data_IF_328545298930
#
_entry.id   IF_328545298930
#
_cell.length_a   1.000
_cell.length_b   1.000
_cell.length_c   1.000
_cell.angle_alpha   90.00
_cell.angle_beta   90.00
_cell.angle_gamma   90.00
#
_symmetry.space_group_name_H-M   'P 1'
#
loop_
_entity.id
_entity.type
_entity.pdbx_description
1 polymer ?
#
# COMPACT_ATOMS: atom_id res chain seq x y z
N UNK A 1 -8.50 -8.85 -11.03
CA UNK A 1 -8.81 -8.40 -12.54
C UNK A 1 -8.72 -6.58 -12.16
N UNK A 2 -7.85 -5.92 -12.62
CA UNK A 2 -8.00 -4.62 -13.22
C UNK A 2 -8.96 -4.56 -13.82
N UNK A 3 -9.86 -3.37 -13.16
CA UNK A 3 -10.74 -2.73 -13.62
C UNK A 3 -10.00 -1.51 -14.43
N UNK A 4 -9.93 -1.71 -15.70
CA UNK A 4 -8.87 -0.94 -16.57
C UNK A 4 -9.58 0.48 -16.33
N UNK A 5 -8.60 1.48 -16.23
CA UNK A 5 -8.47 2.55 -17.45
C UNK A 5 -9.75 3.31 -17.80
N UNK A 6 -11.06 2.52 -17.79
CA UNK A 6 -12.16 3.24 -18.14
C UNK A 6 -13.09 3.95 -16.67
N UNK A 7 -12.34 3.89 -15.96
CA UNK A 7 -13.28 4.80 -14.81
C UNK A 7 -12.60 6.14 -14.45
N UNK A 8 -11.10 6.50 -15.10
CA UNK A 8 -10.42 7.38 -15.62
C UNK A 8 -11.22 8.98 -15.78
N UNK A 9 -12.46 8.38 -16.65
CA UNK A 9 -13.29 9.03 -17.63
C UNK A 9 -13.81 9.94 -16.47
N UNK A 10 -14.56 9.96 -15.79
CA UNK A 10 -15.33 10.15 -14.61
C UNK A 10 -14.57 10.75 -13.71
N UNK A 11 -14.31 11.99 -13.36
CA UNK A 11 -13.92 13.06 -12.84
C UNK A 11 -13.36 12.54 -11.41
N UNK A 12 -12.03 12.08 -11.35
CA UNK A 12 -11.48 11.84 -9.84
C UNK A 12 -11.00 13.04 -9.21
N UNK A 13 -11.94 13.19 -8.06
CA UNK A 13 -11.35 14.33 -7.02
C UNK A 13 -10.87 13.91 -6.35
N UNK A 14 -9.49 15.54 -5.42
CA UNK A 14 -9.04 14.68 -4.52
C UNK A 14 -9.26 13.98 -3.89
N UNK A 15 -10.52 13.78 -2.97
CA UNK A 15 -10.96 12.98 -2.38
C UNK A 15 -10.95 11.39 -2.39
N UNK A 16 -10.70 11.19 -3.79
CA UNK A 16 -10.53 9.84 -4.36
C UNK A 16 -9.10 9.18 -4.23
N UNK A 17 -8.23 10.36 -4.26
CA UNK A 17 -7.07 9.96 -3.62
C UNK A 17 -6.33 9.97 -2.29
N UNK A 18 -5.56 9.13 -2.08
CA UNK A 18 -4.47 8.93 -0.69
C UNK A 18 -3.70 8.54 -1.11
N UNK A 19 -2.46 8.79 0.04
CA UNK A 19 -1.34 9.11 -0.26
C UNK A 19 -0.91 8.13 0.80
N UNK A 20 0.28 7.46 1.25
CA UNK A 20 0.95 6.99 2.34
C UNK A 20 2.26 7.16 1.98
N UNK A 21 2.62 7.64 2.82
CA UNK A 21 4.41 7.82 2.40
C UNK A 21 4.94 6.87 2.79
N UNK A 22 6.78 6.47 2.90
CA UNK A 22 7.66 6.23 3.60
C UNK A 22 7.65 6.30 5.34
N UNK A 23 7.22 7.67 5.50
CA UNK A 23 7.44 8.32 6.78
C UNK A 23 5.50 7.94 6.89
N UNK A 24 5.19 7.35 8.36
CA UNK A 24 3.91 7.56 8.25
C UNK A 24 3.07 8.65 9.00
N UNK A 25 3.50 9.43 9.06
CA UNK A 25 2.99 11.33 9.21
C UNK A 25 2.16 10.95 10.06
N UNK A 26 1.97 10.20 11.39
CA UNK A 26 1.01 10.48 12.44
C UNK A 26 1.55 11.43 13.28
N UNK A 27 0.08 12.01 13.42
CA UNK A 27 0.47 13.04 14.32
C UNK A 27 0.58 12.55 15.79
N UNK A 28 1.51 13.40 16.33
CA UNK A 28 1.99 12.96 17.48
C UNK A 28 1.16 13.08 18.89
N UNK A 29 0.46 14.45 18.50
CA UNK A 29 -0.80 14.75 19.92
C UNK A 29 -2.29 14.04 19.44
N UNK A 30 -2.19 13.37 18.78
CA UNK A 30 -3.00 12.35 18.49
C UNK A 30 -3.01 10.71 18.91
N UNK A 31 -4.04 9.96 19.74
CA UNK A 31 -3.91 8.96 19.56
C UNK A 31 -4.37 8.03 18.55
N UNK A 32 -3.99 6.84 18.13
CA UNK A 32 -4.11 5.84 16.82
C UNK A 32 -5.16 5.76 16.50
N UNK A 33 -6.60 5.61 17.28
CA UNK A 33 -7.61 5.99 16.76
C UNK A 33 -8.08 7.25 16.04
N UNK A 34 -7.94 8.27 16.75
CA UNK A 34 -7.92 9.42 16.44
C UNK A 34 -6.56 10.09 15.20
N UNK A 35 -5.84 9.46 14.74
CA UNK A 35 -5.14 9.47 13.81
C UNK A 35 -6.02 8.99 12.52
N UNK A 36 -6.62 7.76 12.42
CA UNK A 36 -7.20 7.20 11.49
C UNK A 36 -8.70 7.89 11.57
N UNK A 37 -9.38 8.22 12.49
CA UNK A 37 -10.79 9.58 11.86
C UNK A 37 -10.25 10.55 11.52
N UNK A 38 -8.86 11.01 11.36
CA UNK A 38 -8.81 12.36 11.13
C UNK A 38 -9.49 12.89 9.85
N UNK A 39 -10.31 13.93 9.39
CA UNK A 39 -10.71 14.44 8.41
C UNK A 39 -12.17 13.55 8.45
N UNK A 40 -12.72 12.50 9.06
CA UNK A 40 -13.57 11.98 8.94
C UNK A 40 -14.79 12.21 9.65
N UNK A 41 -16.16 12.68 8.48
CA UNK A 41 -17.35 12.62 9.92
C UNK A 41 -17.30 11.89 10.94
N UNK A 42 -18.31 11.98 11.96
CA UNK A 42 -18.69 11.59 12.88
C UNK A 42 -19.29 10.30 12.96
N UNK A 43 -20.07 10.16 11.76
CA UNK A 43 -21.00 9.13 11.44
C UNK A 43 -20.34 7.99 10.70
N UNK A 44 -18.82 8.41 10.52
CA UNK A 44 -18.05 7.32 9.88
C UNK A 44 -16.84 7.11 10.85
N UNK A 45 -16.84 7.43 11.88
CA UNK A 45 -15.85 6.87 13.03
C UNK A 45 -15.59 5.38 13.09
N UNK A 46 -17.23 4.73 13.26
CA UNK A 46 -17.01 2.96 13.46
C UNK A 46 -16.11 2.51 12.21
N UNK A 47 -16.02 3.09 11.02
CA UNK A 47 -15.20 2.47 10.45
C UNK A 47 -14.06 2.82 10.54
N UNK A 48 -13.15 3.75 11.17
CA UNK A 48 -12.03 4.04 11.51
C UNK A 48 -11.67 2.51 13.02
N UNK A 49 -12.56 2.19 13.61
CA UNK A 49 -12.55 1.19 14.45
C UNK A 49 -12.05 -0.14 13.69
N UNK A 50 -13.25 -0.41 12.71
CA UNK A 50 -13.17 -1.72 12.08
C UNK A 50 -12.14 -1.51 10.99
N UNK A 51 -11.40 -0.95 10.84
CA UNK A 51 -9.99 -0.97 9.78
C UNK A 51 -8.89 -1.31 11.00
N UNK A 52 -9.11 -0.36 11.90
CA UNK A 52 -7.96 -0.66 13.11
C UNK A 52 -7.66 -1.97 13.41
N UNK A 53 -9.20 -3.14 13.51
CA UNK A 53 -9.57 -4.35 13.71
C UNK A 53 -8.54 -5.35 12.62
N UNK A 54 -8.76 -4.64 11.05
CA UNK A 54 -8.12 -4.94 9.91
C UNK A 54 -7.08 -5.04 10.13
N UNK A 55 -6.30 -4.40 10.73
CA UNK A 55 -4.25 -4.12 10.39
C UNK A 55 -4.04 -4.04 11.72
N UNK A 56 -5.08 -5.13 12.75
CA UNK A 56 -4.41 -5.83 14.24
C UNK A 56 -4.05 -5.03 14.59
N UNK A 57 -4.63 -3.48 14.80
CA UNK A 57 -4.16 -2.67 15.96
C UNK A 57 -5.31 -2.49 16.97
N UNK A 58 -6.35 -3.04 17.11
CA UNK A 58 -7.48 -2.76 17.89
C UNK A 58 -7.42 -2.38 19.33
N UNK A 59 -6.31 -3.33 19.58
CA UNK A 59 -5.74 -2.71 21.27
C UNK A 59 -4.79 -1.83 21.15
N UNK A 60 -4.79 -1.39 20.80
CA UNK A 60 -3.51 0.02 20.14
C UNK A 60 -4.38 1.67 20.25
N UNK A 61 -5.83 1.16 20.20
CA UNK A 61 -6.53 2.18 19.51
C UNK A 61 -6.22 3.47 20.14
N UNK A 62 -6.16 3.57 21.52
CA UNK A 62 -5.55 4.55 22.54
C UNK A 62 -4.30 4.80 22.83
N UNK A 63 -3.19 4.14 22.22
CA UNK A 63 -1.77 4.45 22.33
C UNK A 63 -1.60 6.18 21.37
N UNK A 64 -0.60 6.23 21.81
CA UNK A 64 0.25 7.27 20.94
C UNK A 64 1.24 6.76 19.90
N UNK A 65 1.33 6.95 18.66
CA UNK A 65 2.50 7.23 17.70
C UNK A 65 3.62 6.66 18.29
N UNK A 66 3.98 7.61 19.13
CA UNK A 66 5.65 7.13 19.56
C UNK A 66 5.41 5.48 20.76
N UNK A 67 4.57 5.21 20.74
CA UNK A 67 4.29 4.01 21.87
C UNK A 67 4.72 2.69 20.60
N UNK A 68 4.23 2.95 19.45
CA UNK A 68 4.27 1.68 18.76
C UNK A 68 5.53 1.53 17.98
N UNK A 69 5.45 0.20 17.25
CA UNK A 69 6.40 -0.19 16.52
C UNK A 69 6.75 0.72 14.81
N UNK A 70 8.18 0.88 14.38
CA UNK A 70 7.66 1.22 13.02
C UNK A 70 6.78 0.53 12.17
N UNK A 71 6.86 -1.14 12.30
CA UNK A 71 5.38 -1.47 11.39
C UNK A 71 4.28 -1.45 11.70
N UNK A 72 3.65 -0.87 13.29
CA UNK A 72 2.32 -0.89 13.62
C UNK A 72 2.00 0.69 13.34
N UNK A 73 2.89 1.82 13.25
CA UNK A 73 3.14 3.32 12.46
C UNK A 73 2.39 2.63 11.35
N UNK A 74 3.24 2.22 10.17
CA UNK A 74 2.84 1.98 8.80
C UNK A 74 1.64 1.26 8.80
N UNK A 75 0.63 0.48 9.67
CA UNK A 75 -0.23 -0.40 9.44
C UNK A 75 -1.16 0.81 10.10
N UNK A 76 -1.24 1.59 10.93
CA UNK A 76 -1.76 2.63 11.12
C UNK A 76 -1.96 3.78 10.48
N UNK A 77 -1.20 4.31 9.60
CA UNK A 77 -0.91 4.92 8.59
C UNK A 77 -1.74 4.80 7.07
N UNK A 78 -1.60 2.91 6.71
CA UNK A 78 -2.31 2.81 6.17
C UNK A 78 -4.12 2.71 6.35
N UNK A 79 -4.61 2.46 7.53
CA UNK A 79 -5.70 2.06 7.97
C UNK A 79 -6.05 3.87 8.12
N UNK A 80 -5.62 4.80 8.16
CA UNK A 80 -5.94 6.06 7.99
C UNK A 80 -5.85 6.69 6.39
N UNK A 81 -5.23 6.27 5.30
CA UNK A 81 -5.55 6.03 4.22
C UNK A 81 -6.81 5.53 3.79
N UNK A 82 -7.14 4.12 4.19
CA UNK A 82 -8.42 3.89 3.67
C UNK A 82 -9.39 4.63 4.20
N UNK A 83 -9.46 4.56 5.55
CA UNK A 83 -11.10 5.04 5.93
C UNK A 83 -11.51 6.63 5.13
N UNK A 84 -11.06 6.63 4.25
CA UNK A 84 -11.67 7.71 3.13
C UNK A 84 -12.38 6.68 2.00
N UNK A 85 -11.91 5.39 1.96
CA UNK A 85 -12.66 4.70 0.74
C UNK A 85 -12.44 5.16 -0.16
N UNK A 86 -10.49 5.56 -0.59
CA UNK A 86 -10.54 6.05 -1.72
C UNK A 86 -10.46 5.29 -2.61
N UNK A 87 -10.58 5.41 -4.26
CA UNK A 87 -10.41 4.91 -5.30
C UNK A 87 -9.34 4.61 -6.00
N UNK A 88 -7.92 5.80 -5.29
CA UNK A 88 -6.76 5.13 -5.94
C UNK A 88 -5.76 5.77 -4.62
N UNK A 89 -4.97 4.60 -3.95
CA UNK A 89 -4.06 4.66 -3.44
C UNK A 89 -2.77 4.47 -3.52
N UNK A 90 -2.24 6.05 -3.58
CA UNK A 90 -0.78 5.94 -3.67
C UNK A 90 -0.16 5.70 -2.67
N UNK A 91 1.11 4.41 -2.36
CA UNK A 91 2.11 3.82 -1.77
C UNK A 91 3.47 4.27 -2.15
N UNK A 92 3.97 5.62 -1.41
CA UNK A 92 5.46 5.87 -1.87
C UNK A 92 6.62 5.14 -0.73
N UNK A 93 6.98 4.38 -1.10
CA UNK A 93 8.32 3.35 -0.50
C UNK A 93 7.79 2.71 0.66
N UNK A 94 6.44 2.39 0.81
CA UNK A 94 5.76 2.08 2.17
C UNK A 94 6.45 1.05 3.16
N UNK A 95 7.31 0.32 2.68
CA UNK A 95 8.27 -0.80 3.54
C UNK A 95 9.54 -0.72 3.62
N UNK A 96 10.11 0.44 2.99
CA UNK A 96 11.55 0.49 3.35
C UNK A 96 12.13 0.81 3.97
N UNK A 97 11.59 1.03 5.54
CA UNK A 97 11.80 0.78 6.72
C UNK A 97 11.77 0.04 7.20
N UNK A 98 10.98 -1.13 7.12
CA UNK A 98 10.71 -2.69 7.39
C UNK A 98 11.67 -3.40 7.76
N UNK A 99 11.70 -4.54 8.50
CA UNK A 99 12.70 -5.50 8.79
C UNK A 99 11.68 -6.76 7.60
N UNK A 100 12.78 -7.64 7.37
CA UNK A 100 12.02 -8.52 6.73
C UNK A 100 10.76 -9.14 6.77
N UNK A 101 10.21 -9.45 8.10
CA UNK A 101 9.39 -10.19 8.83
C UNK A 101 8.50 -8.89 8.98
N UNK A 102 8.27 -7.74 9.45
CA UNK A 102 7.17 -7.06 9.03
C UNK A 102 6.95 -6.51 7.72
N UNK A 103 8.36 -6.78 6.67
CA UNK A 103 7.25 -6.06 5.32
C UNK A 103 6.80 -7.53 4.68
N UNK A 104 6.95 -8.41 5.10
CA UNK A 104 6.29 -9.88 4.37
C UNK A 104 4.97 -9.54 5.42
N UNK A 105 4.78 -9.48 6.03
CA UNK A 105 3.57 -9.09 6.97
C UNK A 105 2.39 -7.36 6.27
N UNK A 106 3.12 -7.12 6.05
CA UNK A 106 2.71 -5.72 5.69
C UNK A 106 1.99 -6.34 4.18
N UNK A 107 3.32 -6.62 3.18
CA UNK A 107 2.60 -6.77 2.03
C UNK A 107 1.57 -7.89 1.84
N UNK A 108 1.13 -8.90 2.50
CA UNK A 108 -0.19 -10.08 2.95
C UNK A 108 -1.26 -8.77 3.51
N UNK A 109 -0.68 -7.51 4.03
CA UNK A 109 -1.98 -7.31 4.40
C UNK A 109 -2.88 -6.16 3.63
N UNK A 110 -1.56 -5.76 2.52
CA UNK A 110 -1.46 -4.76 1.14
C UNK A 110 -3.01 -5.56 0.65
N UNK A 111 -2.38 -6.72 0.20
CA UNK A 111 -2.93 -7.47 -1.04
C UNK A 111 -4.31 -8.01 -0.71
N UNK A 112 -4.34 -8.62 1.35
CA UNK A 112 -6.06 -8.77 1.80
C UNK A 112 -6.69 -7.57 1.43
N UNK A 113 -6.16 -6.69 2.07
CA UNK A 113 -7.32 -5.19 2.16
C UNK A 113 -7.56 -5.02 0.36
N UNK A 114 -6.27 -4.59 -0.80
CA UNK A 114 -6.69 -4.41 -1.92
C UNK A 114 -8.08 -5.35 -2.22
N UNK A 115 -7.64 -6.87 -2.11
CA UNK A 115 -8.74 -8.04 -2.63
C UNK A 115 -10.01 -7.41 -2.03
N UNK A 116 -10.04 -7.49 -0.70
CA UNK A 116 -11.37 -6.66 0.33
C UNK A 116 -12.33 -5.72 -0.38
N UNK A 117 -11.29 -4.31 -0.81
CA UNK A 117 -11.99 -3.13 -1.20
C UNK A 117 -11.80 -2.89 -2.51
N UNK A 118 -10.93 -3.23 -2.96
CA UNK A 118 -11.04 -2.46 -4.46
C UNK A 118 -10.46 -1.67 -5.18
N UNK A 119 -9.93 -0.90 -4.35
CA UNK A 119 -8.76 0.35 -4.76
C UNK A 119 -8.05 -0.16 -5.62
N UNK A 120 -7.97 0.92 -6.72
CA UNK A 120 -6.44 0.91 -7.72
C UNK A 120 -5.40 1.60 -6.71
N UNK A 121 -4.39 0.46 -6.49
CA UNK A 121 -2.93 0.53 -5.67
C UNK A 121 -2.02 1.13 -6.87
N UNK A 122 -1.14 2.08 -6.56
CA UNK A 122 0.08 3.21 -7.45
C UNK A 122 1.15 2.86 -6.28
N UNK A 123 2.03 1.56 -6.63
CA UNK A 123 3.13 1.57 -5.68
C UNK A 123 4.81 1.84 -6.18
N UNK A 124 4.99 3.04 -6.00
CA UNK A 124 6.58 3.70 -5.92
C UNK A 124 7.44 2.34 -4.64
N UNK A 125 8.52 1.56 -5.40
CA UNK A 125 9.42 0.56 -4.83
C UNK A 125 11.01 0.95 -5.63
N UNK A 126 11.81 0.70 -4.78
CA UNK A 126 13.22 0.36 -5.68
C UNK A 126 13.61 -1.28 -5.15
N UNK A 127 12.46 -2.02 -4.42
CA UNK A 127 12.70 -3.68 -4.51
C UNK A 127 11.89 -4.48 -5.31
N UNK A 128 12.55 -4.28 -6.58
CA UNK A 128 12.26 -5.52 -7.45
C UNK A 128 11.20 -6.97 -6.96
N UNK A 129 11.39 -7.43 -6.25
CA UNK A 129 10.56 -8.63 -5.21
C UNK A 129 9.37 -7.81 -4.61
N UNK A 130 9.31 -6.69 -4.15
CA UNK A 130 8.26 -6.68 -3.97
C UNK A 130 7.34 -5.77 -5.00
N UNK A 131 8.32 -5.48 -6.03
CA UNK A 131 6.86 -5.31 -7.34
C UNK A 131 6.52 -6.08 -7.56
N UNK A 132 7.02 -7.94 -8.15
CA UNK A 132 6.90 -8.37 -8.20
C UNK A 132 5.89 -9.38 -7.57
N UNK A 133 5.88 -8.86 -5.94
CA UNK A 133 5.25 -9.86 -5.07
C UNK A 133 3.55 -9.16 -5.38
N UNK A 134 3.68 -7.52 -5.41
CA UNK A 134 2.42 -6.97 -5.00
C UNK A 134 1.56 -6.53 -6.67
N UNK A 135 2.24 -5.85 -7.25
CA UNK A 135 1.85 -5.83 -8.60
C UNK A 135 1.35 -6.61 -9.53
N UNK A 136 0.33 -5.94 -10.63
CA UNK A 136 -0.28 -6.61 -11.49
C UNK A 136 0.30 -6.16 -13.11
N UNK A 137 1.05 -5.17 -12.98
CA UNK A 137 1.82 -4.21 -13.64
C UNK A 137 3.66 -3.48 -13.16
N UNK A 138 4.17 -3.88 -13.74
CA UNK A 138 5.24 -2.94 -13.28
C UNK A 138 5.80 -2.10 -14.26
N UNK A 139 5.93 -0.76 -13.83
CA UNK A 139 6.50 0.37 -15.43
C UNK A 139 8.03 0.80 -14.28
N UNK A 140 8.93 0.66 -15.73
CA UNK A 140 10.40 0.69 -15.01
C UNK A 140 10.61 2.29 -15.50
N UNK A 141 11.07 3.47 -14.66
CA UNK A 141 10.94 4.94 -15.08
C UNK A 141 12.95 5.08 -15.25
N UNK A 142 12.86 5.99 -16.42
CA UNK A 142 14.43 5.95 -16.47
C UNK A 142 14.43 7.34 -17.18
N UNK A 143 15.04 8.21 -16.80
CA UNK A 143 14.99 9.88 -17.29
C UNK A 143 14.16 10.44 -16.98
N UNK A 144 13.11 10.15 -16.74
CA UNK A 144 11.84 10.97 -17.08
C UNK A 144 10.89 10.14 -18.18
N UNK A 145 11.33 9.09 -18.35
CA UNK A 145 10.48 8.34 -19.52
C UNK A 145 10.19 6.67 -18.68
N UNK A 146 8.99 6.18 -19.39
CA UNK A 146 9.29 4.59 -19.21
C UNK A 146 9.72 4.31 -20.40
N UNK A 147 10.85 3.54 -19.48
CA UNK A 147 11.91 2.85 -20.32
C UNK A 147 11.24 1.12 -20.22
N UNK A 148 10.77 0.18 -19.49
CA UNK A 148 10.04 -0.87 -19.53
C UNK A 148 8.75 -0.90 -19.11
N UNK A 149 7.68 -2.12 -19.15
CA UNK A 149 6.31 -2.19 -19.13
C UNK A 149 6.16 -3.66 -18.80
N UNK A 150 6.06 -4.53 -17.94
CA UNK A 150 6.00 -6.17 -17.24
C UNK A 150 4.62 -6.10 -17.11
N UNK A 151 3.98 -7.22 -17.97
CA UNK A 151 2.58 -7.84 -17.13
C UNK A 151 3.14 -8.67 -16.14
N UNK A 152 2.57 -8.77 -14.84
CA UNK A 152 2.45 -9.67 -13.51
C UNK A 152 1.73 -10.62 -13.65
N UNK A 153 1.72 -11.77 -14.58
CA UNK A 153 0.75 -12.88 -14.78
C UNK A 153 0.91 -14.11 -13.70
N UNK A 154 1.17 -13.69 -12.69
CA UNK A 154 1.16 -14.85 -11.36
C UNK A 154 -0.08 -15.05 -10.91
N UNK A 155 -0.36 -16.29 -10.68
CA UNK A 155 -1.47 -15.89 -9.50
C UNK A 155 -0.99 -15.52 -7.95
N UNK A 156 -2.76 -15.33 -7.70
CA UNK A 156 -2.77 -14.99 -6.55
C UNK A 156 -3.24 -15.53 -5.11
N UNK A 157 -2.96 -16.03 -3.99
CA UNK A 157 -1.50 -15.45 -2.98
C UNK A 157 -0.19 -15.49 -3.95
N UNK A 158 0.80 -14.78 -4.43
CA UNK A 158 2.36 -15.15 -5.07
C UNK A 158 3.15 -16.08 -4.42
N UNK A 159 3.75 -17.22 -4.85
CA UNK A 159 4.57 -17.55 -4.06
C UNK A 159 5.92 -17.54 -5.01
N UNK A 160 7.07 -17.47 -4.04
CA UNK A 160 8.24 -17.57 -4.39
C UNK A 160 8.60 -18.96 -5.19
N UNK A 161 7.95 -18.76 -6.50
CA UNK A 161 7.99 -20.21 -7.49
C UNK A 161 9.15 -19.28 -8.60
N UNK A 162 9.71 -21.19 -9.10
CA UNK A 162 10.26 -20.74 -10.75
C UNK A 162 9.62 -19.26 -11.19
N UNK A 163 8.46 -19.81 -11.86
CA UNK A 163 8.02 -18.47 -12.35
C UNK A 163 8.53 -16.82 -12.27
N UNK A 164 8.13 -17.10 -10.45
CA UNK A 164 8.36 -15.46 -9.95
C UNK A 164 10.20 -15.13 -9.62
N UNK A 165 10.59 -16.04 -9.39
CA UNK A 165 12.31 -15.83 -9.74
C UNK A 165 12.67 -15.46 -11.09
N UNK A 166 12.11 -15.95 -12.37
CA UNK A 166 12.57 -15.69 -13.35
C UNK A 166 11.96 -14.40 -13.91
N UNK A 167 10.99 -13.72 -13.17
CA UNK A 167 10.42 -12.86 -13.78
C UNK A 167 11.02 -11.88 -12.87
N UNK A 168 11.03 -12.21 -11.37
CA UNK A 168 11.95 -11.02 -10.56
C UNK A 168 13.24 -10.77 -11.75
N UNK A 169 13.87 -11.38 -12.18
CA UNK A 169 15.73 -11.49 -12.45
C UNK A 169 15.31 -10.78 -13.99
N UNK A 170 14.10 -10.57 -14.92
CA UNK A 170 13.66 -10.31 -15.93
C UNK A 170 13.51 -8.67 -15.61
N UNK A 171 12.82 -8.30 -14.68
CA UNK A 171 12.65 -6.91 -14.30
C UNK A 171 14.04 -6.50 -13.72
N UNK A 172 15.09 -7.38 -12.87
CA UNK A 172 16.15 -7.17 -12.34
C UNK A 172 17.18 -6.74 -13.43
N UNK A 173 17.50 -7.29 -14.58
CA UNK A 173 18.15 -7.17 -15.31
C UNK A 173 18.02 -5.96 -16.08
N UNK A 174 16.56 -5.40 -16.50
CA UNK A 174 16.42 -4.42 -17.03
C UNK A 174 16.59 -3.66 -16.35
N UNK A 175 16.39 -3.43 -14.99
CA UNK A 175 16.88 -1.99 -14.39
C UNK A 175 18.68 -2.32 -14.24
N UNK A 176 19.05 -3.07 -14.17
CA UNK A 176 20.31 -3.15 -14.80
C UNK A 176 20.96 -2.62 -15.71
N UNK A 177 20.34 -2.81 -16.57
CA UNK A 177 20.45 -2.28 -17.85
C UNK A 177 20.01 -0.83 -18.26
N UNK A 178 19.31 0.25 -17.63
CA UNK A 178 19.41 1.49 -17.67
C UNK A 178 20.20 2.06 -16.99
#
# INVERSE_FOLDING_TARGET
KFQSVRNFREGIGNDDIRVMFQDPRLLPWKNILQNVQLGLPKAQHPLAERLLEKVGLKDKATQWPTQLSGGQRQRAALARALSHSPRILLLDEPLGALDALTRLEMQNLIERLWTEQGFTALLVTHDVSEAVQLADRIILLDQGHIAHNFQVNLPRPRKKSIAFAQLEQQVLDAVLAT
#
